data_IF_250364824894
#
_entry.id   IF_250364824894
#
_cell.length_a   1.000
_cell.length_b   1.000
_cell.length_c   1.000
_cell.angle_alpha   90.00
_cell.angle_beta   90.00
_cell.angle_gamma   90.00
#
_symmetry.space_group_name_H-M   'P 1'
#
loop_
_entity.id
_entity.type
_entity.pdbx_description
1 polymer ?
#
# COMPACT_ATOMS: atom_id res chain seq x y z
N UNK A 1 7.11 -7.76 22.92
CA UNK A 1 6.16 -7.61 23.64
C UNK A 1 5.59 -9.44 23.03
N UNK A 2 5.71 -10.01 23.33
CA UNK A 2 5.84 -11.42 24.05
C UNK A 2 3.92 -11.89 23.61
N UNK A 3 3.65 -11.69 22.82
CA UNK A 3 2.10 -12.52 22.84
C UNK A 3 2.50 -14.20 22.85
N UNK A 4 1.38 -14.98 23.56
CA UNK A 4 1.23 -16.31 23.56
C UNK A 4 0.66 -16.90 22.31
N UNK A 5 1.09 -17.64 21.44
CA UNK A 5 0.59 -18.11 20.67
C UNK A 5 -0.72 -18.99 21.06
N UNK A 6 -1.85 -18.39 20.11
CA UNK A 6 -3.32 -19.25 20.35
C UNK A 6 -3.12 -20.54 19.96
N UNK A 7 -4.00 -21.16 20.62
CA UNK A 7 -3.79 -22.89 20.16
C UNK A 7 -4.61 -23.11 18.59
N UNK A 8 -4.90 -22.00 18.13
CA UNK A 8 -5.51 -22.28 16.55
C UNK A 8 -4.22 -21.72 15.47
N UNK A 9 -3.16 -20.76 16.15
CA UNK A 9 -2.61 -20.41 15.34
C UNK A 9 -1.16 -21.50 14.90
N UNK A 10 -1.26 -22.30 16.36
CA UNK A 10 -0.33 -23.39 16.51
C UNK A 10 -1.00 -24.59 15.64
N UNK A 11 -2.06 -25.06 15.58
CA UNK A 11 -2.86 -25.96 14.58
C UNK A 11 -2.76 -25.67 13.25
N UNK A 12 -3.16 -24.36 12.95
CA UNK A 12 -2.64 -24.04 11.19
C UNK A 12 -1.19 -24.23 11.41
N UNK A 13 -0.29 -23.64 11.78
CA UNK A 13 1.06 -23.74 11.42
C UNK A 13 1.30 -25.51 10.62
N UNK A 14 0.97 -26.38 12.07
CA UNK A 14 1.37 -27.83 12.30
C UNK A 14 0.34 -28.35 10.79
N UNK A 15 -0.73 -27.93 10.62
CA UNK A 15 -1.31 -28.35 9.37
C UNK A 15 -0.98 -27.92 7.32
N UNK A 16 -0.29 -26.58 8.03
CA UNK A 16 0.91 -26.15 6.72
C UNK A 16 2.01 -27.02 6.97
N UNK A 17 2.57 -27.25 7.89
CA UNK A 17 4.02 -27.76 7.89
C UNK A 17 3.32 -29.58 7.19
N UNK A 18 2.70 -30.29 7.65
CA UNK A 18 1.93 -31.58 7.27
C UNK A 18 1.38 -31.70 5.83
N UNK A 19 0.79 -30.50 5.35
CA UNK A 19 0.04 -30.18 4.06
C UNK A 19 1.19 -30.23 2.95
N UNK A 20 2.31 -29.58 3.24
CA UNK A 20 3.54 -29.17 1.91
C UNK A 20 4.51 -30.00 2.11
N UNK A 21 4.45 -31.03 3.72
CA UNK A 21 5.77 -31.81 3.93
C UNK A 21 7.03 -30.98 4.15
N UNK A 22 6.93 -30.30 4.76
CA UNK A 22 7.97 -29.31 5.38
C UNK A 22 8.83 -30.30 6.27
N UNK A 23 10.47 -29.91 5.94
CA UNK A 23 11.34 -30.26 6.83
C UNK A 23 11.92 -29.44 7.61
N UNK A 24 12.18 -28.36 7.58
CA UNK A 24 12.96 -27.05 8.47
C UNK A 24 12.22 -26.05 8.62
N UNK A 25 12.26 -25.14 8.91
CA UNK A 25 11.67 -23.88 9.47
C UNK A 25 12.18 -23.06 8.51
N UNK A 26 13.11 -23.17 7.35
CA UNK A 26 13.30 -22.41 6.63
C UNK A 26 12.75 -22.44 5.21
N UNK A 27 12.19 -24.09 5.43
CA UNK A 27 11.24 -24.23 4.25
C UNK A 27 9.54 -23.33 4.51
N UNK A 28 9.22 -23.34 5.84
CA UNK A 28 7.67 -22.73 5.95
C UNK A 28 8.22 -21.25 5.94
N UNK A 29 9.30 -20.51 6.29
CA UNK A 29 9.50 -19.29 5.49
C UNK A 29 9.76 -18.83 4.46
N UNK A 30 10.04 -19.87 3.66
CA UNK A 30 10.30 -19.60 2.08
C UNK A 30 8.53 -19.47 1.75
N UNK A 31 8.07 -20.47 2.09
CA UNK A 31 6.53 -20.73 1.70
C UNK A 31 5.57 -19.50 2.53
N UNK A 32 5.95 -18.79 3.15
CA UNK A 32 5.07 -17.92 3.92
C UNK A 32 5.35 -16.85 3.06
N UNK A 33 6.50 -16.07 2.46
CA UNK A 33 7.05 -15.19 1.79
C UNK A 33 6.77 -15.28 0.42
N UNK A 34 6.61 -16.52 -0.28
CA UNK A 34 6.04 -16.54 -1.58
C UNK A 34 4.59 -16.78 -1.50
N UNK A 35 3.86 -17.28 -0.39
CA UNK A 35 2.70 -16.30 -0.25
C UNK A 35 2.26 -15.14 -0.29
N UNK A 36 3.40 -14.58 0.69
CA UNK A 36 3.38 -13.55 0.77
C UNK A 36 3.60 -12.20 -0.49
N UNK A 37 4.14 -12.62 -1.42
CA UNK A 37 4.47 -11.80 -2.48
C UNK A 37 3.47 -12.35 -3.68
N UNK A 38 2.79 -13.68 -3.63
CA UNK A 38 1.91 -13.77 -4.88
C UNK A 38 0.72 -12.41 -4.65
N UNK A 39 0.55 -12.99 -3.00
CA UNK A 39 -0.79 -12.00 -2.57
C UNK A 39 -0.50 -10.95 -2.81
N UNK A 40 0.64 -10.36 -2.52
CA UNK A 40 0.95 -8.41 -2.83
C UNK A 40 0.58 -8.13 -4.40
N UNK A 41 1.71 -9.23 -5.09
CA UNK A 41 1.31 -8.89 -6.75
C UNK A 41 -0.38 -9.10 -6.99
N UNK A 42 -1.21 -10.38 -6.92
CA UNK A 42 -2.23 -9.89 -6.77
C UNK A 42 -2.60 -8.54 -6.59
N UNK A 43 -2.83 -8.17 -5.40
CA UNK A 43 -3.87 -7.22 -5.22
C UNK A 43 -2.78 -5.42 -5.89
N UNK A 44 -1.60 -5.96 -6.06
CA UNK A 44 -0.98 -4.70 -7.15
C UNK A 44 -1.47 -4.61 -8.38
N UNK A 45 -1.21 -5.73 -8.78
CA UNK A 45 -2.05 -5.86 -10.41
C UNK A 45 -3.28 -5.00 -10.46
N UNK A 46 -4.17 -5.88 -9.68
CA UNK A 46 -5.74 -5.84 -9.16
C UNK A 46 -6.17 -3.64 -9.62
N UNK A 47 -5.02 -3.32 -8.16
CA UNK A 47 -5.03 -1.88 -7.83
C UNK A 47 -4.36 -1.04 -9.29
N UNK A 48 -3.32 -1.38 -9.97
CA UNK A 48 -2.70 -1.09 -11.47
C UNK A 48 -4.13 -0.75 -12.44
N UNK A 49 -4.71 -2.12 -12.41
CA UNK A 49 -5.27 -2.26 -13.22
C UNK A 49 -7.12 -1.00 -13.57
N UNK A 50 -7.41 -1.51 -12.10
CA UNK A 50 -8.47 -0.11 -11.59
C UNK A 50 -8.02 1.10 -12.21
N UNK A 51 -6.91 1.55 -11.70
CA UNK A 51 -6.24 3.29 -11.39
C UNK A 51 -6.34 2.98 -12.88
N UNK A 52 -5.48 2.46 -13.73
CA UNK A 52 -5.38 2.77 -15.07
C UNK A 52 -6.95 2.94 -15.89
N UNK A 53 -7.74 1.96 -15.35
CA UNK A 53 -8.96 1.78 -16.08
C UNK A 53 -9.63 3.29 -15.92
N UNK A 54 -9.91 3.45 -14.58
CA UNK A 54 -10.23 5.29 -13.59
C UNK A 54 -9.83 5.94 -14.24
N UNK A 55 -8.85 6.51 -14.19
CA UNK A 55 -8.00 7.80 -14.59
C UNK A 55 -7.00 7.72 -15.73
N UNK A 56 -6.50 7.10 -16.50
CA UNK A 56 -6.09 6.48 -17.63
C UNK A 56 -4.63 7.00 -17.41
N UNK A 57 -4.03 6.88 -15.78
CA UNK A 57 -2.76 6.94 -15.49
C UNK A 57 -2.16 5.54 -15.02
N UNK A 58 -1.25 5.28 -15.26
CA UNK A 58 -0.57 3.72 -14.41
C UNK A 58 -0.09 4.50 -13.21
N UNK A 59 -0.43 3.92 -12.16
CA UNK A 59 0.81 4.13 -10.94
C UNK A 59 1.87 3.83 -10.81
N UNK A 60 2.33 3.00 -11.43
CA UNK A 60 3.99 2.49 -11.50
C UNK A 60 4.89 3.36 -11.93
N UNK A 61 4.30 4.53 -12.45
CA UNK A 61 5.12 6.00 -13.19
C UNK A 61 5.48 6.62 -11.96
N UNK A 62 4.59 6.44 -10.99
CA UNK A 62 4.76 7.53 -9.75
C UNK A 62 5.38 6.53 -8.46
N UNK A 63 6.69 7.55 -7.80
CA UNK A 63 6.80 7.08 -6.74
C UNK A 63 6.57 6.62 -5.30
N UNK A 64 5.12 7.19 -5.25
CA UNK A 64 4.50 6.88 -4.24
C UNK A 64 2.55 7.30 -4.42
N UNK A 65 1.76 6.91 -3.97
CA UNK A 65 0.16 7.15 -4.06
C UNK A 65 -0.02 8.36 -4.21
N UNK A 66 0.30 9.18 -3.50
CA UNK A 66 -0.03 10.93 -3.33
C UNK A 66 0.16 11.65 -4.41
N UNK A 67 1.66 11.02 -4.69
CA UNK A 67 2.02 11.93 -6.18
C UNK A 67 1.29 11.77 -7.37
N UNK A 68 1.03 9.90 -7.82
CA UNK A 68 -0.20 9.46 -8.52
C UNK A 68 -1.21 10.11 -8.15
N UNK A 69 -2.22 9.96 -7.25
CA UNK A 69 -3.46 10.83 -6.89
C UNK A 69 -3.20 12.24 -7.06
N UNK A 70 -2.45 13.62 -7.04
CA UNK A 70 -2.56 14.68 -7.59
C UNK A 70 -2.44 14.31 -8.70
N UNK A 71 -1.74 14.02 -9.54
CA UNK A 71 -1.78 14.13 -11.26
C UNK A 71 -2.71 13.31 -11.87
N UNK A 72 -3.59 12.72 -10.76
CA UNK A 72 -5.12 12.21 -10.98
C UNK A 72 -6.02 13.55 -11.12
N UNK A 73 -5.95 14.36 -10.08
CA UNK A 73 -7.01 15.31 -9.26
C UNK A 73 -6.57 15.98 -10.83
N UNK A 74 -5.13 16.56 -10.94
CA UNK A 74 -4.87 17.97 -12.04
C UNK A 74 -5.31 17.38 -13.11
N UNK A 75 -5.36 16.08 -13.80
CA UNK A 75 -6.10 15.54 -14.99
C UNK A 75 -7.66 15.86 -15.21
N UNK A 76 -7.86 15.52 -13.84
CA UNK A 76 -9.57 15.27 -14.07
C UNK A 76 -10.26 16.85 -13.90
N UNK A 77 -9.27 17.89 -13.07
CA UNK A 77 -9.89 19.41 -12.82
C UNK A 77 -9.22 19.87 -13.95
N UNK A 78 -8.06 19.89 -14.56
CA UNK A 78 -7.17 20.60 -15.61
C UNK A 78 -6.97 22.05 -15.02
N UNK A 79 -7.04 22.16 -14.07
CA UNK A 79 -6.70 23.37 -12.94
C UNK A 79 -5.16 23.29 -13.23
N UNK A 80 -4.61 24.75 -13.44
CA UNK A 80 -3.33 24.81 -13.68
C UNK A 80 -3.09 25.77 -12.16
N UNK A 81 -1.59 25.38 -11.76
CA UNK A 81 -2.11 24.98 -9.99
C UNK A 81 -0.77 26.42 -10.72
N UNK A 82 -0.33 27.49 -9.41
CA UNK A 82 1.05 27.87 -9.66
C UNK A 82 1.63 27.60 -8.50
N UNK A 83 2.90 27.53 -8.64
CA UNK A 83 3.70 27.35 -7.61
C UNK A 83 3.80 28.48 -6.97
N UNK A 84 3.80 28.23 -5.29
CA UNK A 84 4.47 29.30 -3.94
C UNK A 84 5.38 29.69 -4.17
N UNK A 85 5.38 30.93 -4.54
CA UNK A 85 6.73 31.91 -4.27
C UNK A 85 6.86 32.56 -3.26
N UNK A 86 5.82 33.00 -2.49
CA UNK A 86 5.95 34.17 -1.41
C UNK A 86 5.92 33.32 -0.16
N UNK A 87 6.79 33.33 0.73
CA UNK A 87 6.80 32.85 2.29
C UNK A 87 5.66 33.26 2.81
N UNK A 88 4.83 34.41 3.18
CA UNK A 88 3.49 34.57 3.71
C UNK A 88 2.36 33.86 3.71
N UNK A 89 2.72 33.81 2.09
CA UNK A 89 1.43 32.68 1.39
C UNK A 89 1.59 31.80 1.71
N UNK A 90 2.65 30.77 2.07
CA UNK A 90 3.36 29.59 2.12
C UNK A 90 2.43 29.25 3.93
N UNK A 91 3.01 30.28 5.17
CA UNK A 91 2.69 30.25 6.77
C UNK A 91 1.43 30.23 6.38
N UNK A 92 0.19 31.46 5.74
CA UNK A 92 -1.07 31.02 5.97
C UNK A 92 -1.32 30.05 5.51
N UNK A 93 -1.33 29.18 4.45
CA UNK A 93 -1.72 27.99 4.11
C UNK A 93 -1.08 27.03 5.11
N UNK A 94 -0.19 26.67 5.59
CA UNK A 94 0.49 26.01 6.93
C UNK A 94 -0.35 26.18 8.00
N UNK A 95 -0.72 27.70 8.94
CA UNK A 95 -1.40 27.85 9.44
C UNK A 95 -2.83 27.61 9.86
N UNK A 96 -3.32 27.22 8.35
CA UNK A 96 -4.41 27.01 8.06
C UNK A 96 -5.10 25.24 8.72
N UNK A 97 -3.71 24.24 8.26
CA UNK A 97 -3.89 22.91 7.75
C UNK A 97 -4.38 22.21 9.00
N UNK A 98 -5.40 21.55 9.31
CA UNK A 98 -5.72 21.01 10.93
C UNK A 98 -6.12 19.47 10.50
N UNK A 99 -6.15 18.85 11.52
CA UNK A 99 -6.62 17.12 10.85
C UNK A 99 -8.15 17.05 11.51
N UNK A 100 -7.94 15.41 11.72
CA UNK A 100 -9.16 14.98 11.94
C UNK A 100 -9.70 15.51 13.08
N UNK A 101 -10.84 15.98 13.71
CA UNK A 101 -11.56 15.47 15.07
C UNK A 101 -12.26 14.41 15.51
N UNK A 102 -10.83 13.73 16.43
CA UNK A 102 -11.10 12.25 17.20
C UNK A 102 -12.02 12.54 18.53
#
# INVERSE_FOLDING_TARGET
>A
MDQHITDVDYNHAKLVWEKFNLKTLEDYSYLYIKTYILLFASVFETFRDTCYKTYGLDPVHYYTVPGYTWDCMLKYTKCALKTIQDVDMLLFFEGGIRGGIS
#
